data_IF_089099663176
#
_entry.id   IF_089099663176
#
_cell.length_a   1.000
_cell.length_b   1.000
_cell.length_c   1.000
_cell.angle_alpha   90.00
_cell.angle_beta   90.00
_cell.angle_gamma   90.00
#
_symmetry.space_group_name_H-M   'P 1'
#
loop_
_entity.id
_entity.type
_entity.pdbx_description
1 polymer ?
#
# COMPACT_ATOMS: atom_id res chain seq x y z
N UNK A 1 21.29 -6.47 7.45
CA UNK A 1 20.69 -6.29 6.99
C UNK A 1 20.73 -7.14 5.34
N UNK A 2 19.74 -8.07 4.58
CA UNK A 2 19.86 -8.39 3.40
C UNK A 2 19.77 -7.31 2.19
N UNK A 3 19.82 -7.00 1.03
CA UNK A 3 19.03 -6.52 0.12
C UNK A 3 17.82 -6.86 -0.09
N UNK A 4 17.06 -8.08 -0.19
CA UNK A 4 15.82 -8.78 0.07
C UNK A 4 15.06 -8.04 1.32
N UNK A 5 15.77 -7.84 2.53
CA UNK A 5 14.90 -7.33 3.31
C UNK A 5 14.65 -6.04 2.88
N UNK A 6 15.58 -5.14 2.57
CA UNK A 6 15.07 -3.97 2.45
C UNK A 6 14.12 -3.31 1.20
N UNK A 7 14.47 -4.12 0.23
CA UNK A 7 13.71 -4.23 -1.37
C UNK A 7 12.33 -4.45 -0.29
N UNK A 8 12.29 -5.41 0.49
CA UNK A 8 10.67 -5.92 1.56
C UNK A 8 10.02 -4.70 1.92
N UNK A 9 10.96 -3.85 2.96
CA UNK A 9 10.88 -2.68 3.29
C UNK A 9 10.16 -1.88 2.63
N UNK A 10 11.12 -1.65 1.47
CA UNK A 10 10.30 -0.03 0.43
C UNK A 10 8.94 -0.37 0.03
N UNK A 11 8.99 -1.95 -0.23
CA UNK A 11 7.83 -2.19 -0.79
C UNK A 11 6.46 -2.48 0.02
N UNK A 12 6.87 -2.63 1.06
CA UNK A 12 5.71 -2.08 2.64
C UNK A 12 5.57 -0.60 3.00
N UNK A 13 6.40 -0.14 2.81
CA UNK A 13 6.30 1.54 3.51
C UNK A 13 5.66 2.28 2.52
N UNK A 14 6.06 2.30 1.15
CA UNK A 14 5.50 3.18 0.47
C UNK A 14 3.88 2.66 0.37
N UNK A 15 3.25 1.90 0.09
CA UNK A 15 1.80 1.71 0.08
C UNK A 15 1.31 2.03 1.49
N UNK A 16 1.74 1.38 2.56
CA UNK A 16 1.46 1.78 4.04
C UNK A 16 1.73 3.39 4.20
N UNK A 17 2.18 4.34 3.57
CA UNK A 17 2.34 5.49 3.31
C UNK A 17 1.12 5.92 2.31
N UNK A 18 0.73 5.50 1.15
CA UNK A 18 -0.26 5.66 -0.09
C UNK A 18 -1.97 5.69 1.14
N UNK A 19 -1.59 4.47 1.89
CA UNK A 19 -2.77 3.86 2.51
C UNK A 19 -3.08 5.18 3.54
N UNK A 20 -2.46 5.53 4.34
CA UNK A 20 -2.36 6.44 5.49
C UNK A 20 -2.72 8.21 4.77
N UNK A 21 -2.47 8.28 3.87
CA UNK A 21 -2.78 9.32 3.15
C UNK A 21 -3.77 9.27 2.85
N UNK A 22 -4.32 8.44 1.89
CA UNK A 22 -5.51 8.10 1.57
C UNK A 22 -6.63 8.39 2.47
N UNK A 23 -6.46 7.42 3.83
CA UNK A 23 -7.30 7.50 5.00
C UNK A 23 -7.78 8.75 5.54
N UNK A 24 -6.29 9.69 5.25
CA UNK A 24 -6.61 10.81 5.77
C UNK A 24 -7.11 11.97 5.08
N UNK A 25 -7.11 12.03 3.83
CA UNK A 25 -7.66 13.03 2.92
C UNK A 25 -8.99 12.88 2.14
N UNK A 26 -9.30 11.65 2.70
CA UNK A 26 -10.94 10.38 2.00
C UNK A 26 -10.86 10.33 0.47
N UNK A 27 -9.29 10.47 -0.05
CA UNK A 27 -9.24 9.71 -1.71
C UNK A 27 -7.76 9.42 -1.83
N UNK A 28 -7.26 8.07 -2.27
CA UNK A 28 -6.38 7.44 -2.87
C UNK A 28 -5.93 8.08 -3.64
N UNK A 29 -4.63 7.99 -3.93
CA UNK A 29 -3.95 8.95 -4.90
C UNK A 29 -3.70 7.73 -6.14
N UNK A 30 -4.44 7.52 -7.36
CA UNK A 30 -4.26 6.74 -8.16
C UNK A 30 -4.13 7.63 -9.32
N UNK A 31 -3.32 7.68 -10.23
CA UNK A 31 -3.58 8.43 -11.65
C UNK A 31 -4.12 7.53 -12.93
N UNK A 32 -5.23 7.22 -12.87
CA UNK A 32 -6.22 6.54 -13.53
C UNK A 32 -7.49 7.35 -13.82
N UNK A 33 -7.43 8.48 -13.77
CA UNK A 33 -9.06 9.43 -13.79
C UNK A 33 -9.84 9.16 -13.32
N UNK A 34 -9.99 7.80 -12.19
CA UNK A 34 -10.81 7.42 -11.45
C UNK A 34 -10.92 8.06 -10.33
N UNK A 35 -12.44 8.41 -9.80
CA UNK A 35 -12.59 8.87 -8.60
C UNK A 35 -12.81 8.43 -7.68
N UNK A 36 -11.42 7.74 -6.45
CA UNK A 36 -11.33 7.47 -5.36
C UNK A 36 -11.57 7.88 -3.99
N UNK A 37 -12.66 9.13 -4.10
CA UNK A 37 -12.94 9.90 -3.07
C UNK A 37 -13.94 9.03 -1.84
N UNK A 38 -13.90 8.41 -1.27
CA UNK A 38 -14.27 7.70 0.17
C UNK A 38 -16.28 7.77 0.17
N UNK A 39 -16.32 9.29 0.40
CA UNK A 39 -17.94 9.49 0.09
C UNK A 39 -18.36 9.23 -0.85
N UNK A 40 -18.09 10.07 -2.24
CA UNK A 40 -18.49 9.71 -3.72
C UNK A 40 -18.32 8.05 -4.29
N UNK A 41 -17.26 7.71 -4.26
CA UNK A 41 -17.03 6.42 -4.62
C UNK A 41 -16.43 5.13 -3.54
N UNK A 42 -17.12 5.07 -2.73
CA UNK A 42 -16.82 4.25 -1.42
C UNK A 42 -15.87 2.77 -2.18
N UNK A 43 -16.57 2.59 -3.06
CA UNK A 43 -16.46 1.21 -3.16
C UNK A 43 -14.79 0.66 -4.42
N UNK A 44 -14.79 1.94 -4.93
CA UNK A 44 -13.35 2.17 -5.63
C UNK A 44 -12.07 2.83 -4.31
N UNK A 45 -12.89 3.73 -3.33
CA UNK A 45 -11.96 4.38 -2.52
C UNK A 45 -11.33 2.43 -1.50
N UNK A 46 -11.95 1.66 -1.76
CA UNK A 46 -11.67 0.75 -0.75
C UNK A 46 -11.24 -0.53 -1.69
N UNK A 47 -11.46 -0.67 -2.95
CA UNK A 47 -10.84 -1.51 -4.09
C UNK A 47 -9.20 -1.35 -3.71
N UNK A 48 -9.51 0.00 -4.27
CA UNK A 48 -7.79 0.83 -4.34
C UNK A 48 -6.85 0.38 -2.87
N UNK A 49 -7.44 1.06 -1.57
CA UNK A 49 -7.33 0.89 -0.25
C UNK A 49 -6.35 -0.66 -0.48
N UNK A 50 -7.01 -1.86 -0.62
CA UNK A 50 -7.25 -2.97 -0.83
C UNK A 50 -5.87 -3.51 -1.34
N UNK A 51 -5.53 -3.64 -2.59
CA UNK A 51 -4.92 -3.25 -3.66
C UNK A 51 -2.92 -2.89 -3.08
N UNK A 52 -3.13 -1.63 -2.80
CA UNK A 52 -2.04 -0.83 -1.98
C UNK A 52 -1.88 -1.99 -0.68
N UNK A 53 -3.17 -2.54 0.03
CA UNK A 53 -2.80 -3.01 1.38
C UNK A 53 -2.22 -4.57 0.76
N UNK A 54 -2.29 -5.18 -0.64
CA UNK A 54 -2.04 -6.50 -1.00
C UNK A 54 -0.38 -6.54 -1.07
N UNK A 55 0.13 -4.99 -1.41
CA UNK A 55 1.27 -4.94 -1.65
C UNK A 55 2.10 -5.21 -0.92
N UNK A 56 1.42 -4.01 0.43
CA UNK A 56 2.18 -3.68 1.57
C UNK A 56 2.52 -5.14 2.64
N UNK A 57 1.36 -6.08 2.44
CA UNK A 57 1.58 -7.26 2.89
C UNK A 57 2.52 -8.27 2.36
N UNK A 58 2.98 -8.24 0.60
CA UNK A 58 4.05 -8.86 0.00
C UNK A 58 5.20 -8.15 0.39
N UNK A 59 4.62 -6.88 0.59
CA UNK A 59 6.17 -6.34 1.58
C UNK A 59 6.91 -6.82 2.54
N UNK A 60 6.08 -6.96 3.25
CA UNK A 60 5.92 -7.67 4.66
C UNK A 60 6.65 -9.17 4.48
N UNK A 61 5.56 -9.84 3.54
CA UNK A 61 6.29 -11.58 3.83
C UNK A 61 7.42 -11.21 3.35
N UNK A 62 8.11 -10.80 1.96
CA UNK A 62 9.43 -10.72 1.15
C UNK A 62 10.67 -10.28 3.12
N UNK A 63 10.08 -9.05 3.79
CA UNK A 63 11.25 -9.12 4.99
C UNK A 63 10.82 -9.94 6.02
N UNK A 64 9.70 -10.81 6.14
CA UNK A 64 9.86 -12.19 7.48
C UNK A 64 10.63 -13.33 6.73
N UNK A 65 10.39 -13.46 5.49
CA UNK A 65 11.08 -14.51 4.79
C UNK A 65 12.45 -14.35 5.27
N UNK A 66 13.39 -13.29 4.91
CA UNK A 66 14.44 -12.80 4.82
C UNK A 66 15.01 -12.34 5.71
N UNK A 67 14.86 -12.36 7.06
CA UNK A 67 14.99 -11.86 8.32
C UNK A 67 15.76 -12.63 8.97
N UNK A 68 17.07 -12.04 9.03
CA UNK A 68 18.32 -12.68 9.69
C UNK A 68 18.80 -13.93 8.37
N UNK A 69 18.75 -14.26 7.30
CA UNK A 69 19.18 -14.55 6.46
C UNK A 69 20.06 -13.45 5.38
#
# INVERSE_FOLDING_TARGET
MNASTIAGLVVFTFPALVIAAGLASGNVFVNLDVDTNRRSAPVTFWAVTGMWALIAGFGLIVVFVNWNR
#
